data_IF_486919866299
#
_entry.id   IF_486919866299
#
_cell.length_a   1.000
_cell.length_b   1.000
_cell.length_c   1.000
_cell.angle_alpha   90.00
_cell.angle_beta   90.00
_cell.angle_gamma   90.00
#
_symmetry.space_group_name_H-M   'P 1'
#
loop_
_entity.id
_entity.type
_entity.pdbx_description
1 polymer ?
#
# COMPACT_ATOMS: atom_id res chain seq x y z
N UNK A 1 -7.09 18.06 8.22
CA UNK A 1 -6.83 16.87 7.68
C UNK A 1 -8.06 16.55 7.94
N UNK A 2 -8.91 15.93 6.94
CA UNK A 2 -10.59 15.35 7.04
C UNK A 2 -10.27 14.23 7.68
N UNK A 3 -9.93 13.54 8.92
CA UNK A 3 -9.51 12.30 9.38
C UNK A 3 -10.87 11.58 8.58
N UNK A 4 -10.19 10.24 8.00
CA UNK A 4 -11.02 8.95 7.30
C UNK A 4 -11.56 8.58 8.13
N UNK A 5 -13.44 8.48 8.95
CA UNK A 5 -13.22 6.98 9.69
C UNK A 5 -13.33 5.26 8.61
N UNK A 6 -12.37 5.12 9.05
CA UNK A 6 -11.94 3.88 8.50
C UNK A 6 -12.75 2.36 9.11
N UNK A 7 -13.28 2.78 10.56
CA UNK A 7 -14.03 1.94 10.86
C UNK A 7 -15.14 2.08 10.52
N UNK A 8 -15.94 3.03 10.03
CA UNK A 8 -16.95 3.44 9.81
C UNK A 8 -17.12 2.77 7.94
N UNK A 9 -16.39 3.09 7.64
CA UNK A 9 -16.01 2.76 6.07
C UNK A 9 -15.74 0.91 6.10
N UNK A 10 -15.28 0.48 7.18
CA UNK A 10 -15.00 -0.95 6.90
C UNK A 10 -16.38 -1.98 7.10
N UNK A 11 -17.18 -1.30 8.04
CA UNK A 11 -18.77 -1.69 8.47
C UNK A 11 -19.36 -1.53 6.95
N UNK A 12 -19.28 -0.90 6.16
CA UNK A 12 -19.85 -0.71 5.13
C UNK A 12 -19.49 -1.25 4.12
N UNK A 13 -18.05 -1.81 3.29
CA UNK A 13 -17.74 -2.45 2.11
C UNK A 13 -18.26 -3.74 2.37
N UNK A 14 -18.96 -4.10 1.47
CA UNK A 14 -18.88 -5.49 1.12
C UNK A 14 -18.33 -6.51 1.01
N UNK A 15 -18.18 -7.41 2.22
CA UNK A 15 -17.18 -8.48 1.97
C UNK A 15 -16.95 -9.58 1.38
N UNK A 16 -18.18 -8.98 -0.09
CA UNK A 16 -18.27 -10.17 -1.24
C UNK A 16 -17.62 -8.98 -2.25
N UNK A 17 -17.21 -8.31 -2.26
CA UNK A 17 -16.80 -7.34 -3.27
C UNK A 17 -14.96 -8.04 -3.50
N UNK A 18 -15.12 -8.93 -4.96
CA UNK A 18 -13.86 -9.51 -5.60
C UNK A 18 -13.29 -8.35 -6.43
N UNK A 19 -12.55 -7.50 -5.88
CA UNK A 19 -11.90 -6.60 -7.03
C UNK A 19 -10.21 -6.15 -6.26
N UNK A 20 -9.59 -5.09 -6.66
CA UNK A 20 -8.26 -4.12 -6.14
C UNK A 20 -8.90 -3.22 -5.90
N UNK A 21 -8.79 -2.94 -4.19
CA UNK A 21 -8.44 -1.85 -3.73
C UNK A 21 -7.31 -1.33 -3.51
N UNK A 22 -7.24 0.53 -3.55
CA UNK A 22 -5.65 1.36 -3.90
C UNK A 22 -6.30 2.16 -3.12
N UNK A 23 -5.65 2.79 -1.92
CA UNK A 23 -5.24 3.94 -1.30
C UNK A 23 -4.20 3.92 -0.42
N UNK A 24 -4.31 4.83 0.89
CA UNK A 24 -3.22 4.67 1.78
C UNK A 24 -3.91 4.27 3.21
N UNK A 25 -5.20 3.78 3.11
CA UNK A 25 -5.61 3.01 4.58
C UNK A 25 -6.27 1.50 4.15
N UNK A 26 -6.21 1.04 2.75
CA UNK A 26 -6.93 0.15 2.47
C UNK A 26 -6.13 -1.38 2.96
N UNK A 27 -4.97 -1.25 3.73
CA UNK A 27 -4.28 -2.51 4.72
C UNK A 27 -5.17 -2.33 6.14
N UNK A 28 -5.78 -1.47 6.44
CA UNK A 28 -7.02 -1.50 7.95
C UNK A 28 -8.43 -2.09 6.99
N UNK A 29 -8.34 -2.11 5.95
CA UNK A 29 -9.77 -2.53 5.12
C UNK A 29 -10.06 -3.89 5.56
N UNK A 30 -10.74 -4.73 5.17
CA UNK A 30 -11.49 -6.30 5.33
C UNK A 30 -11.04 -6.99 3.87
N UNK A 31 -9.33 -6.66 3.58
CA UNK A 31 -8.45 -7.66 3.04
C UNK A 31 -8.36 -8.63 2.78
N UNK A 32 -8.51 -9.48 1.95
CA UNK A 32 -8.05 -11.00 1.80
C UNK A 32 -6.29 -11.26 2.12
N UNK A 33 -5.44 -10.04 0.90
CA UNK A 33 -4.08 -10.02 0.97
C UNK A 33 -4.16 -8.86 0.47
N UNK A 34 -2.79 -8.51 0.67
CA UNK A 34 -2.00 -7.10 0.69
C UNK A 34 -1.06 -6.61 0.07
N UNK A 35 -0.57 -5.90 -0.77
CA UNK A 35 0.52 -5.51 -1.82
C UNK A 35 0.74 -4.33 -1.30
N UNK A 36 1.93 -4.28 -0.58
CA UNK A 36 2.44 -2.71 0.18
C UNK A 36 3.57 -2.59 -1.66
N UNK A 37 3.48 -1.31 -1.93
CA UNK A 37 4.36 -0.82 -2.75
C UNK A 37 5.28 -0.11 -2.19
N UNK A 38 6.75 -0.36 -2.42
CA UNK A 38 7.53 0.76 -1.54
C UNK A 38 8.51 1.24 -2.81
N UNK A 39 9.26 2.27 -2.75
CA UNK A 39 10.00 2.82 -3.00
C UNK A 39 10.96 3.21 -2.44
N UNK A 40 12.30 3.88 -3.36
CA UNK A 40 13.58 3.67 -2.84
C UNK A 40 13.33 5.13 -2.21
N UNK A 41 13.95 5.37 -0.86
CA UNK A 41 13.95 6.86 -0.41
C UNK A 41 14.55 7.99 -0.97
N UNK A 42 15.85 7.11 -1.81
CA UNK A 42 16.28 8.56 -3.13
C UNK A 42 15.86 9.08 -4.22
N UNK A 43 14.50 8.35 -4.47
CA UNK A 43 13.32 8.42 -5.50
C UNK A 43 12.34 8.93 -5.42
N UNK A 44 11.87 8.62 -4.05
CA UNK A 44 10.93 9.32 -3.20
C UNK A 44 10.67 10.60 -3.00
N UNK A 45 11.71 11.39 -2.59
CA UNK A 45 12.01 12.94 -2.56
C UNK A 45 11.77 13.48 -3.78
N UNK A 46 12.15 13.01 -4.99
CA UNK A 46 12.27 14.11 -6.27
C UNK A 46 11.06 13.96 -6.67
N UNK A 47 10.39 12.55 -6.34
CA UNK A 47 8.87 12.09 -6.88
C UNK A 47 8.25 13.14 -6.09
N UNK A 48 8.08 13.29 -4.82
CA UNK A 48 6.97 14.35 -4.22
C UNK A 48 7.67 15.70 -4.62
N UNK A 49 8.54 16.22 -5.06
CA UNK A 49 8.62 17.89 -5.24
C UNK A 49 8.63 17.81 -6.88
N UNK A 50 8.17 16.58 -7.99
CA UNK A 50 7.74 16.90 -8.92
C UNK A 50 6.37 16.56 -8.70
N UNK A 51 5.35 16.25 -7.66
CA UNK A 51 3.99 16.67 -7.23
C UNK A 51 3.70 17.77 -6.64
N UNK A 52 4.57 18.25 -6.58
CA UNK A 52 4.25 19.87 -6.07
C UNK A 52 4.04 19.88 -4.11
N UNK A 53 4.59 18.57 -3.38
CA UNK A 53 4.45 18.37 -1.77
C UNK A 53 5.05 19.25 -1.89
N UNK A 54 4.60 19.57 -0.18
CA UNK A 54 5.69 20.68 0.85
C UNK A 54 6.71 19.15 1.33
N UNK A 55 7.44 20.07 1.43
CA UNK A 55 8.87 19.46 2.27
C UNK A 55 7.96 18.25 3.72
N UNK A 56 7.08 18.98 4.23
CA UNK A 56 6.72 18.22 5.17
C UNK A 56 5.75 17.21 4.97
N UNK A 57 5.01 17.60 3.84
CA UNK A 57 4.71 16.49 3.35
C UNK A 57 5.05 15.33 3.14
N UNK A 58 6.36 15.76 2.18
CA UNK A 58 7.37 14.92 2.07
C UNK A 58 7.72 13.28 3.10
N UNK A 59 8.83 14.61 3.76
CA UNK A 59 8.89 13.90 5.01
C UNK A 59 7.92 13.02 5.82
N UNK A 60 6.81 13.48 5.89
CA UNK A 60 5.98 12.20 6.70
C UNK A 60 5.54 11.19 5.77
N UNK A 61 5.38 10.77 4.86
CA UNK A 61 5.32 9.69 3.89
C UNK A 61 6.60 9.05 3.95
N UNK A 62 7.76 9.50 4.22
CA UNK A 62 8.95 8.94 3.99
C UNK A 62 8.76 8.03 5.08
N UNK A 63 8.84 8.35 6.34
CA UNK A 63 8.83 8.76 7.63
C UNK A 63 8.05 7.04 7.72
N UNK A 64 6.92 7.35 7.38
CA UNK A 64 5.96 6.31 7.02
C UNK A 64 6.33 4.93 6.65
N UNK A 65 6.79 5.14 5.33
CA UNK A 65 7.83 4.09 4.65
C UNK A 65 9.31 3.10 5.68
N UNK A 66 9.85 4.16 5.62
CA UNK A 66 10.88 3.52 6.70
C UNK A 66 10.95 3.23 7.91
N UNK A 67 9.80 3.35 8.57
CA UNK A 67 9.38 3.05 9.82
C UNK A 67 8.70 1.19 9.78
N UNK A 68 8.33 1.03 8.38
CA UNK A 68 7.41 0.22 8.12
C UNK A 68 6.48 -0.06 8.75
N UNK A 69 5.91 1.09 8.92
CA UNK A 69 4.40 1.20 9.82
C UNK A 69 3.23 0.45 9.32
N UNK A 70 3.04 0.43 7.91
CA UNK A 70 1.93 -0.21 6.92
C UNK A 70 1.96 -1.96 7.14
N UNK A 71 3.60 -2.19 6.59
CA UNK A 71 3.54 -3.38 6.89
C UNK A 71 3.42 -3.74 8.58
N UNK A 72 3.91 -3.20 9.75
CA UNK A 72 3.61 -3.62 10.89
C UNK A 72 1.64 -3.48 10.93
N UNK A 73 1.46 -2.64 10.86
CA UNK A 73 -0.54 -2.26 10.89
C UNK A 73 -0.94 -3.41 10.19
N UNK A 74 -0.81 -4.05 9.05
CA UNK A 74 -1.45 -5.22 7.88
C UNK A 74 -1.51 -6.14 8.86
N UNK A 75 0.21 -6.56 9.68
CA UNK A 75 0.43 -7.88 10.66
C UNK A 75 -0.65 -7.98 11.73
N UNK A 76 -0.94 -7.36 12.44
CA UNK A 76 -2.61 -6.92 13.10
C UNK A 76 -3.81 -6.93 12.73
N UNK A 77 -3.56 -7.10 11.26
CA UNK A 77 -4.99 -8.15 10.66
C UNK A 77 -4.64 -9.39 10.12
N UNK A 78 -3.73 -9.62 9.22
CA UNK A 78 -3.57 -10.54 8.26
C UNK A 78 -2.06 -11.40 8.49
N UNK A 79 -1.90 -12.64 8.47
CA UNK A 79 -0.86 -12.92 8.61
C UNK A 79 0.30 -12.82 7.36
N UNK A 80 1.29 -12.85 8.07
CA UNK A 80 2.55 -12.61 7.17
C UNK A 80 2.43 -12.79 5.67
N UNK A 81 1.92 -14.22 5.63
CA UNK A 81 1.69 -15.05 4.61
C UNK A 81 0.92 -14.73 3.19
N UNK A 82 0.21 -13.74 3.69
CA UNK A 82 -0.90 -12.63 3.18
C UNK A 82 -0.44 -11.56 2.69
N UNK A 83 0.86 -10.80 2.92
CA UNK A 83 1.43 -9.49 2.89
C UNK A 83 2.51 -9.79 1.98
N UNK A 84 2.06 -8.75 0.80
CA UNK A 84 3.49 -9.01 -0.40
C UNK A 84 3.74 -7.38 -0.54
N UNK A 85 5.59 -7.50 -0.43
CA UNK A 85 6.16 -6.36 -1.03
C UNK A 85 6.83 -6.28 -1.94
N UNK A 86 6.28 -5.08 -2.86
CA UNK A 86 6.69 -4.98 -4.29
C UNK A 86 7.61 -3.79 -4.26
N UNK A 87 8.57 -3.33 -4.69
CA UNK A 87 9.44 -2.39 -5.31
C UNK A 87 9.04 -1.88 -6.40
N UNK A 88 8.69 -0.46 -5.84
CA UNK A 88 7.89 0.28 -7.42
C UNK A 88 9.20 1.29 -7.63
N UNK A 89 10.11 1.19 -8.56
CA UNK A 89 11.35 1.62 -8.57
C UNK A 89 11.69 0.97 -10.29
N UNK A 90 12.37 1.95 -10.88
CA UNK A 90 12.69 1.46 -12.68
C UNK A 90 11.57 1.15 -13.69
N UNK A 91 11.45 -0.13 -14.06
CA UNK A 91 10.92 -0.25 -15.25
C UNK A 91 9.16 -0.63 -14.78
N UNK A 92 8.03 0.12 -15.23
CA UNK A 92 6.83 -0.34 -15.04
C UNK A 92 6.44 -1.87 -15.41
N UNK A 93 6.97 -2.20 -16.47
CA UNK A 93 6.65 -3.40 -17.03
C UNK A 93 6.79 -5.11 -15.88
N UNK A 94 7.93 -4.66 -15.23
CA UNK A 94 8.75 -5.40 -13.82
C UNK A 94 8.19 -5.14 -13.09
N UNK A 95 7.39 -4.24 -12.93
CA UNK A 95 6.62 -3.79 -11.45
C UNK A 95 5.32 -4.30 -11.94
N UNK A 96 4.45 -4.38 -12.74
CA UNK A 96 3.00 -5.13 -13.29
C UNK A 96 3.69 -6.68 -13.65
N UNK A 97 4.68 -7.26 -13.78
CA UNK A 97 4.54 -8.28 -14.41
C UNK A 97 4.54 -8.73 -12.61
N UNK A 98 5.07 -8.67 -11.93
CA UNK A 98 5.55 -8.43 -10.17
C UNK A 98 4.20 -9.30 -9.87
N UNK A 99 3.41 -8.08 -9.60
CA UNK A 99 2.22 -7.86 -9.80
C UNK A 99 1.29 -8.75 -9.88
N UNK A 100 1.40 -9.45 -10.97
CA UNK A 100 0.29 -10.48 -11.76
C UNK A 100 0.80 -11.36 -11.16
N UNK A 101 2.15 -12.06 -11.35
CA UNK A 101 2.68 -13.51 -10.67
C UNK A 101 2.26 -13.62 -8.86
N UNK A 102 1.91 -12.73 -7.90
CA UNK A 102 1.20 -12.31 -6.90
C UNK A 102 0.11 -12.75 -7.23
N UNK A 103 -1.18 -11.92 -7.98
CA UNK A 103 -2.45 -12.12 -8.46
C UNK A 103 -2.59 -13.74 -9.03
N UNK A 104 -1.99 -13.90 -9.36
CA UNK A 104 -1.85 -15.86 -9.97
C UNK A 104 -1.75 -16.88 -9.15
N UNK A 105 -0.83 -16.38 -8.05
CA UNK A 105 -0.52 -17.21 -7.10
C UNK A 105 -2.09 -17.27 -5.99
N UNK A 106 -2.68 -16.05 -6.06
CA UNK A 106 -3.53 -16.25 -5.06
C UNK A 106 -5.39 -16.84 -5.70
N UNK A 107 -5.22 -17.28 -7.15
CA UNK A 107 -6.23 -17.22 -7.93
C UNK A 107 -5.84 -18.76 -8.01
N UNK A 108 -5.40 -19.42 -7.82
CA UNK A 108 -5.31 -20.91 -7.95
C UNK A 108 -5.71 -21.57 -6.50
#
# INVERSE_FOLDING_TARGET
MEEADIDCLRERLDPSLYGIMEGHYVHLMKCSHVIIMERSIEDLRGVYESRGYSLDKANENIEVQESGAIYSETLDLLPSTRIFTVRNGGNMDQVVSQVKQILDKLLL
#
